data_IF_462543451792
#
_entry.id   IF_462543451792
#
_cell.length_a   1.000
_cell.length_b   1.000
_cell.length_c   1.000
_cell.angle_alpha   90.00
_cell.angle_beta   90.00
_cell.angle_gamma   90.00
#
_symmetry.space_group_name_H-M   'P 1'
#
loop_
_entity.id
_entity.type
_entity.pdbx_description
1 polymer ?
#
# COMPACT_ATOMS: atom_id res chain seq x y z
N UNK A 1 -21.21 17.19 7.04
CA UNK A 1 -21.02 16.13 5.83
C UNK A 1 -19.29 16.20 5.08
N UNK A 2 -18.91 17.13 5.36
CA UNK A 2 -17.62 17.83 4.68
C UNK A 2 -16.49 16.97 5.55
N UNK A 3 -16.52 16.68 6.90
CA UNK A 3 -15.51 16.87 7.38
C UNK A 3 -15.11 15.46 7.42
N UNK A 4 -16.20 14.59 7.48
CA UNK A 4 -16.30 12.87 7.30
C UNK A 4 -15.67 12.22 5.94
N UNK A 5 -16.24 13.53 5.00
CA UNK A 5 -15.78 12.67 3.41
C UNK A 5 -14.18 13.29 3.81
N UNK A 6 -13.85 14.43 3.60
CA UNK A 6 -12.52 14.79 3.82
C UNK A 6 -11.32 13.65 4.45
N UNK A 7 -11.84 13.43 5.48
CA UNK A 7 -10.94 12.47 6.41
C UNK A 7 -10.80 11.01 5.97
N UNK A 8 -12.09 10.40 5.23
CA UNK A 8 -12.37 9.35 4.35
C UNK A 8 -11.24 8.94 2.98
N UNK A 9 -10.98 10.53 2.33
CA UNK A 9 -10.62 10.06 0.90
C UNK A 9 -9.16 10.75 1.86
N UNK A 10 -8.61 11.68 2.87
CA UNK A 10 -7.04 11.41 3.15
C UNK A 10 -6.73 10.21 3.55
N UNK A 11 -7.41 9.68 4.50
CA UNK A 11 -6.96 8.14 4.67
C UNK A 11 -6.76 7.24 3.56
N UNK A 12 -7.66 7.38 2.47
CA UNK A 12 -7.63 6.44 1.86
C UNK A 12 -6.34 6.73 0.14
N UNK A 13 -5.94 8.28 0.41
CA UNK A 13 -4.85 8.53 -0.11
C UNK A 13 -3.99 8.18 0.02
N UNK A 14 -3.53 8.22 1.66
CA UNK A 14 -2.44 8.45 2.27
C UNK A 14 -2.34 6.15 2.44
N UNK A 15 -3.37 5.72 1.94
CA UNK A 15 -2.61 4.26 1.84
C UNK A 15 -2.35 3.93 0.81
N UNK A 16 -2.85 4.62 -0.28
CA UNK A 16 -2.58 4.13 -2.00
C UNK A 16 -1.16 5.09 -2.03
N UNK A 17 -0.69 5.74 -1.18
CA UNK A 17 0.67 6.45 -1.35
C UNK A 17 1.85 5.63 -0.57
N UNK A 18 1.34 5.07 0.45
CA UNK A 18 2.27 4.10 1.24
C UNK A 18 2.32 2.78 0.48
N UNK A 19 1.28 2.55 -0.27
CA UNK A 19 1.10 0.86 -1.03
C UNK A 19 2.39 0.44 -1.52
N UNK A 20 2.61 1.45 -2.58
CA UNK A 20 4.08 1.14 -3.60
C UNK A 20 5.30 1.34 -2.50
N UNK A 21 5.28 1.73 -1.49
CA UNK A 21 6.83 1.64 -0.46
C UNK A 21 6.67 0.31 0.68
N UNK A 22 5.61 -0.25 0.86
CA UNK A 22 5.46 -1.30 1.77
C UNK A 22 5.52 -2.47 0.83
N UNK A 23 5.07 -2.77 -0.42
CA UNK A 23 4.96 -3.67 -1.24
C UNK A 23 5.19 -3.78 -2.51
N UNK A 24 6.26 -4.87 -2.89
CA UNK A 24 6.87 -4.98 -4.54
C UNK A 24 5.46 -5.25 -5.32
N UNK A 25 5.07 -4.63 -6.76
CA UNK A 25 3.90 -4.56 -7.47
C UNK A 25 3.57 -6.32 -7.46
N UNK A 26 4.06 -6.90 -7.42
CA UNK A 26 4.09 -8.05 -7.72
C UNK A 26 2.68 -8.95 -6.66
N UNK A 27 2.47 -8.63 -5.30
CA UNK A 27 2.21 -8.56 -4.16
C UNK A 27 0.53 -7.69 -4.00
N UNK A 28 0.79 -6.47 -4.14
CA UNK A 28 0.35 -5.51 -4.10
C UNK A 28 -1.16 -5.58 -4.10
N UNK A 29 -1.93 -6.28 -5.23
CA UNK A 29 -3.24 -6.30 -5.68
C UNK A 29 -4.07 -7.80 -4.79
N UNK A 30 -2.64 -8.55 -3.84
CA UNK A 30 -3.10 -9.63 -3.41
C UNK A 30 -3.34 -9.07 -1.52
N UNK A 31 -2.13 -8.11 -1.59
CA UNK A 31 -2.68 -7.96 -0.19
C UNK A 31 -3.89 -6.34 -0.15
N UNK A 32 -4.05 -5.67 -0.91
CA UNK A 32 -4.84 -4.93 -0.67
C UNK A 32 -6.31 -6.11 -0.64
N UNK A 33 -6.80 -6.71 -1.72
CA UNK A 33 -7.56 -7.96 -1.74
C UNK A 33 -7.80 -8.54 -0.11
N UNK A 34 -6.92 -8.86 0.51
CA UNK A 34 -6.79 -9.34 1.25
C UNK A 34 -7.74 -8.43 2.33
N UNK A 35 -7.08 -7.12 2.61
CA UNK A 35 -7.50 -6.45 3.50
C UNK A 35 -8.79 -5.90 3.29
N UNK A 36 -9.62 -5.89 2.07
CA UNK A 36 -10.55 -5.92 1.93
C UNK A 36 -11.35 -6.72 2.42
N UNK A 37 -11.30 -7.95 2.08
CA UNK A 37 -12.16 -9.19 3.00
C UNK A 37 -12.44 -9.07 4.51
N UNK A 38 -11.04 -8.87 4.91
CA UNK A 38 -10.80 -8.39 6.13
C UNK A 38 -11.78 -7.54 7.01
N UNK A 39 -11.73 -5.87 6.30
CA UNK A 39 -12.76 -5.09 6.08
C UNK A 39 -13.85 -5.25 6.08
N UNK A 40 -14.57 -6.46 5.51
CA UNK A 40 -16.22 -7.24 5.12
C UNK A 40 -16.22 -7.81 6.12
N UNK A 41 -15.90 -8.82 6.77
CA UNK A 41 -15.73 -9.34 7.51
C UNK A 41 -16.10 -8.64 8.95
N UNK A 42 -15.37 -7.40 9.04
CA UNK A 42 -15.28 -6.60 10.37
C UNK A 42 -16.54 -5.81 10.40
N UNK A 43 -17.03 -5.21 9.03
CA UNK A 43 -18.32 -4.76 8.58
C UNK A 43 -19.42 -5.75 9.04
N UNK A 44 -19.78 -7.02 8.91
CA UNK A 44 -20.74 -8.04 9.04
C UNK A 44 -20.69 -8.33 10.63
N UNK A 45 -19.18 -8.47 11.22
CA UNK A 45 -19.37 -8.51 12.92
C UNK A 45 -19.83 -7.44 13.69
N UNK A 46 -19.49 -5.93 12.59
CA UNK A 46 -20.00 -4.73 13.79
C UNK A 46 -21.75 -4.70 13.52
N UNK A 47 -22.04 -5.43 12.12
CA UNK A 47 -23.52 -5.31 12.26
C UNK A 47 -24.36 -6.30 13.23
N UNK A 48 -23.93 -7.29 13.64
CA UNK A 48 -24.51 -7.81 14.58
C UNK A 48 -24.21 -7.61 15.93
N UNK A 49 -22.88 -7.48 15.98
CA UNK A 49 -23.16 -6.59 17.78
C UNK A 49 -23.66 -5.09 17.98
N UNK A 50 -23.77 -4.42 16.86
CA UNK A 50 -25.12 -3.11 17.09
C UNK A 50 -26.23 -3.82 17.61
N UNK A 51 -26.71 -4.78 16.49
CA UNK A 51 -27.71 -5.07 16.63
C UNK A 51 -28.27 -5.34 17.99
N UNK A 52 -27.40 -6.04 18.52
CA UNK A 52 -27.28 -6.20 19.97
C UNK A 52 -27.35 -5.66 21.63
N UNK A 53 -26.65 -5.10 20.90
CA UNK A 53 -26.18 -3.39 21.66
C UNK A 53 -27.61 -2.59 22.19
N UNK A 54 -28.02 -2.78 20.55
CA UNK A 54 -29.34 -1.82 20.83
C UNK A 54 -30.23 -2.63 22.04
N UNK A 55 -30.75 -3.87 21.32
CA UNK A 55 -31.97 -4.19 22.24
C UNK A 55 -31.89 -4.46 23.51
N UNK A 56 -30.34 -4.82 24.17
CA UNK A 56 -29.96 -4.60 25.63
C UNK A 56 -29.97 -3.17 26.58
N UNK A 57 -29.03 -2.42 25.55
CA UNK A 57 -29.33 -1.02 25.57
C UNK A 57 -29.28 -0.10 25.55
N UNK A 58 -30.07 -0.02 24.33
CA UNK A 58 -30.49 1.10 23.76
C UNK A 58 -29.57 1.85 22.94
N UNK A 59 -30.03 3.24 21.80
CA UNK A 59 -28.63 2.94 20.63
C UNK A 59 -27.84 3.95 21.14
N UNK A 60 -27.94 4.59 22.26
CA UNK A 60 -26.28 5.59 22.70
C UNK A 60 -25.19 4.57 22.90
N UNK A 61 -25.66 3.41 23.47
CA UNK A 61 -24.70 2.23 23.62
C UNK A 61 -23.74 2.06 22.75
N UNK A 62 -24.08 1.94 21.88
CA UNK A 62 -23.47 1.99 20.41
C UNK A 62 -21.64 2.19 20.36
N UNK A 63 -22.39 3.60 19.98
CA UNK A 63 -20.93 4.63 20.20
C UNK A 63 -19.79 4.08 20.90
N UNK A 64 -20.31 3.40 21.80
CA UNK A 64 -18.66 3.24 22.94
C UNK A 64 -17.70 2.25 22.10
N UNK A 65 -18.13 0.98 21.64
CA UNK A 65 -16.95 -0.05 21.14
C UNK A 65 -16.68 0.40 19.96
N UNK A 66 -17.58 1.33 19.09
CA UNK A 66 -17.20 2.05 17.88
C UNK A 66 -15.99 2.64 17.99
N UNK A 67 -15.95 3.90 19.09
CA UNK A 67 -14.84 4.87 19.63
C UNK A 67 -13.89 3.70 19.69
N UNK A 68 -13.95 3.25 20.94
CA UNK A 68 -12.62 2.78 21.55
C UNK A 68 -12.29 1.94 20.52
N UNK A 69 -12.27 0.99 19.33
CA UNK A 69 -11.76 0.02 18.39
C UNK A 69 -11.31 1.29 17.51
N UNK A 70 -11.83 2.61 17.47
CA UNK A 70 -11.19 3.73 16.14
C UNK A 70 -9.83 4.07 16.51
N UNK A 71 -10.26 4.36 18.29
CA UNK A 71 -8.66 5.11 18.61
C UNK A 71 -7.84 3.92 18.82
N UNK A 72 -8.16 2.78 19.27
CA UNK A 72 -7.03 1.63 19.46
C UNK A 72 -6.54 1.31 18.06
N UNK A 73 -7.04 1.01 16.74
CA UNK A 73 -6.45 1.42 15.79
C UNK A 73 -5.44 2.39 15.46
N UNK A 74 -6.33 3.74 15.51
CA UNK A 74 -4.94 4.98 15.24
C UNK A 74 -3.97 5.12 16.16
N UNK A 75 -3.88 4.50 17.30
CA UNK A 75 -2.51 4.64 18.15
C UNK A 75 -1.81 3.02 17.91
N UNK A 76 -2.67 2.25 17.08
CA UNK A 76 -1.72 0.87 16.48
C UNK A 76 -1.17 1.54 15.36
N UNK A 77 -1.70 2.31 14.82
CA UNK A 77 -1.60 2.61 13.45
C UNK A 77 0.28 3.60 13.59
N UNK A 78 -0.41 4.73 14.94
CA UNK A 78 0.69 5.34 15.00
C UNK A 78 2.12 4.92 15.46
N UNK A 79 1.80 3.36 16.26
CA UNK A 79 3.10 2.82 17.02
C UNK A 79 3.40 2.13 15.66
N UNK A 80 3.02 1.70 14.91
CA UNK A 80 3.58 0.83 14.06
C UNK A 80 3.43 0.97 12.59
N UNK A 81 3.43 2.06 12.29
CA UNK A 81 3.56 3.03 11.03
C UNK A 81 4.92 3.27 11.16
N UNK A 82 6.28 2.61 10.46
CA UNK A 82 7.44 3.89 10.53
C UNK A 82 7.58 4.43 9.44
N UNK A 83 8.15 5.94 9.82
CA UNK A 83 8.13 6.70 9.30
C UNK A 83 9.11 6.66 8.18
N UNK A 84 8.45 6.45 6.69
CA UNK A 84 9.04 6.44 5.76
C UNK A 84 9.64 7.43 4.56
N UNK A 85 9.25 8.92 5.00
CA UNK A 85 10.10 10.11 4.72
C UNK A 85 11.43 10.60 4.40
N UNK A 86 12.29 9.65 3.29
CA UNK A 86 13.49 9.44 3.20
C UNK A 86 14.21 8.27 3.03
N UNK A 87 14.01 7.67 2.77
CA UNK A 87 14.15 6.24 2.39
C UNK A 87 14.32 5.66 1.09
N UNK A 88 15.05 5.74 0.68
CA UNK A 88 14.70 4.90 -0.93
C UNK A 88 14.19 3.57 -1.28
N UNK A 89 13.27 3.41 -1.72
CA UNK A 89 12.57 1.99 -1.77
C UNK A 89 13.67 1.12 -2.36
N UNK A 90 13.83 -0.24 -2.06
CA UNK A 90 14.31 -1.11 -2.60
C UNK A 90 13.39 -1.55 -4.01
N UNK A 91 13.46 -1.55 -5.42
CA UNK A 91 12.70 -1.86 -6.62
C UNK A 91 11.99 -3.03 -6.92
N UNK A 92 13.14 -4.00 -6.13
CA UNK A 92 12.68 -5.95 -6.77
C UNK A 92 12.94 -6.12 -5.45
N UNK A 93 12.39 -7.46 -5.29
CA UNK A 93 12.19 -8.41 -3.88
C UNK A 93 13.63 -8.82 -3.73
N UNK A 94 14.51 -9.10 -4.78
CA UNK A 94 15.92 -9.51 -5.18
C UNK A 94 16.58 -8.14 -3.93
N UNK A 95 16.47 -7.47 -3.40
CA UNK A 95 17.24 -6.38 -2.60
C UNK A 95 16.67 -6.31 -1.37
N UNK A 96 15.55 -7.17 -0.86
CA UNK A 96 15.31 -7.83 0.62
C UNK A 96 15.81 -8.97 0.98
N UNK A 97 15.98 -10.10 0.01
CA UNK A 97 17.03 -11.08 0.33
C UNK A 97 18.48 -11.24 0.37
N UNK A 98 18.83 -10.05 -0.15
CA UNK A 98 20.09 -9.72 -0.11
C UNK A 98 20.61 -8.29 0.41
N UNK A 99 20.53 -8.29 1.81
CA UNK A 99 20.58 -7.34 2.79
C UNK A 99 22.31 -6.57 2.63
N UNK A 100 21.91 -5.04 2.63
CA UNK A 100 22.91 -4.38 2.62
C UNK A 100 24.01 -4.12 1.21
N UNK A 101 23.52 -3.12 0.07
CA UNK A 101 24.61 -2.72 -0.38
C UNK A 101 23.66 -1.85 -1.72
N UNK A 102 24.12 -0.71 -1.21
CA UNK A 102 23.78 0.76 -2.60
C UNK A 102 24.73 0.48 -3.40
N UNK A 103 24.13 0.87 -4.79
CA UNK A 103 23.86 1.21 -6.05
C UNK A 103 23.10 1.80 -7.27
N UNK A 104 23.03 2.63 -7.51
CA UNK A 104 21.82 3.50 -8.03
C UNK A 104 21.78 2.94 -9.50
N UNK A 105 20.45 2.92 -9.98
CA UNK A 105 20.26 2.23 -11.27
C UNK A 105 20.65 3.10 -12.52
N UNK A 106 21.31 4.38 -12.32
CA UNK A 106 21.63 5.41 -13.60
C UNK A 106 22.69 4.73 -14.57
N UNK A 107 23.67 3.45 -14.07
CA UNK A 107 24.39 3.19 -14.50
C UNK A 107 23.88 1.95 -15.66
N UNK A 108 22.94 1.31 -15.82
CA UNK A 108 22.31 0.41 -16.81
C UNK A 108 21.69 0.68 -17.70
N UNK A 109 20.69 1.99 -17.61
CA UNK A 109 20.17 2.63 -19.12
C UNK A 109 21.19 3.36 -20.35
N UNK A 110 22.12 3.30 -19.74
CA UNK A 110 23.05 4.04 -20.57
C UNK A 110 24.09 3.12 -21.25
N UNK A 111 24.16 1.65 -20.66
CA UNK A 111 25.00 0.35 -21.98
C UNK A 111 23.92 -0.07 -22.52
N UNK A 112 22.39 -0.35 -22.50
CA UNK A 112 21.97 -0.46 -23.59
C UNK A 112 21.58 0.64 -24.65
N UNK A 113 22.16 1.33 -24.51
CA UNK A 113 21.77 2.17 -25.34
C UNK A 113 23.11 2.92 -27.08
N UNK A 114 23.97 2.37 -26.17
CA UNK A 114 25.04 2.22 -26.93
C UNK A 114 25.09 0.83 -28.00
N UNK A 115 24.72 -0.54 -27.45
CA UNK A 115 24.98 -1.98 -28.13
C UNK A 115 23.39 -1.73 -29.27
N UNK A 116 22.63 -1.00 -29.70
CA UNK A 116 21.98 -1.12 -30.27
C UNK A 116 22.23 0.01 -31.71
N UNK A 117 23.23 0.18 -31.61
CA UNK A 117 23.52 1.57 -32.58
C UNK A 117 24.65 1.38 -33.36
N UNK A 118 25.26 0.55 -32.80
CA UNK A 118 26.82 -0.33 -33.86
C UNK A 118 26.87 -1.61 -34.96
N UNK A 119 25.15 -1.87 -35.21
CA UNK A 119 25.27 -3.27 -36.66
C UNK A 119 24.28 -2.77 -37.08
N UNK A 120 24.75 -1.57 -38.09
CA UNK A 120 23.95 -1.38 -39.48
C UNK A 120 25.38 -0.84 -40.23
N UNK A 121 25.85 -1.38 -40.87
CA UNK A 121 26.56 -0.81 -42.77
C UNK A 121 25.49 -2.05 -43.22
N UNK A 122 24.51 -1.86 -44.25
CA UNK A 122 24.30 -0.91 -45.58
C UNK A 122 25.19 -1.75 -46.63
N UNK A 123 24.66 -2.22 -47.51
CA UNK A 123 25.00 -2.42 -48.91
C UNK A 123 25.93 -2.95 -49.32
N UNK A 124 25.71 -4.11 -50.32
CA UNK A 124 26.39 -4.19 -51.85
C UNK A 124 25.88 -5.49 -52.36
N UNK A 125 24.61 -5.98 -53.08
CA UNK A 125 25.00 -5.91 -54.59
C UNK A 125 25.38 -7.05 -55.78
N UNK A 126 25.16 -7.81 -56.09
CA UNK A 126 25.04 -8.64 -57.68
C UNK A 126 25.37 -9.82 -57.97
N UNK A 127 24.25 -10.40 -58.73
CA UNK A 127 24.61 -11.78 -59.44
C UNK A 127 23.80 -12.82 -58.39
#
# INVERSE_FOLDING_TARGET
MMVTKGAITGTYASIYAYSPELFPTVIRNTAMGCCSTIARLGAISASYISLWIVESFGKVYMIVPFATMAILAGLLTLLFLPETMGKSLPETIAQIEHGDEGEPQEMKLLSTKDSDETRKPESTEEA
#
